data_IF_597996303794
#
_entry.id   IF_597996303794
#
_cell.length_a   1.000
_cell.length_b   1.000
_cell.length_c   1.000
_cell.angle_alpha   90.00
_cell.angle_beta   90.00
_cell.angle_gamma   90.00
#
_symmetry.space_group_name_H-M   'P 1'
#
loop_
_entity.id
_entity.type
_entity.pdbx_description
1 polymer ?
#
# COMPACT_ATOMS: atom_id res chain seq x y z
N UNK A 1 11.20 14.94 -12.49
CA UNK A 1 10.48 16.22 -12.45
C UNK A 1 10.74 16.82 -11.14
N UNK A 2 11.29 18.26 -11.23
CA UNK A 2 11.25 19.52 -10.59
C UNK A 2 10.12 20.29 -11.18
N UNK A 3 9.63 20.82 -10.08
CA UNK A 3 8.63 21.78 -9.53
C UNK A 3 7.10 21.76 -9.78
N UNK A 4 6.96 20.28 -9.75
CA UNK A 4 5.26 19.75 -9.81
C UNK A 4 4.53 20.46 -8.86
N UNK A 5 4.85 21.44 -8.28
CA UNK A 5 3.96 22.09 -7.50
C UNK A 5 2.93 21.15 -6.43
N UNK A 6 3.54 19.96 -5.65
CA UNK A 6 3.24 19.57 -4.63
C UNK A 6 3.81 19.46 -3.51
N UNK A 7 3.48 20.38 -2.11
CA UNK A 7 4.05 20.44 -1.18
C UNK A 7 4.94 19.72 -0.69
N UNK A 8 6.44 19.54 -0.17
CA UNK A 8 7.45 19.11 0.36
C UNK A 8 6.57 18.38 1.33
N UNK A 9 6.08 18.62 1.98
CA UNK A 9 5.47 18.45 3.82
C UNK A 9 4.57 17.53 3.38
N UNK A 10 3.75 17.33 2.20
CA UNK A 10 2.93 16.19 1.69
C UNK A 10 3.51 14.72 1.18
N UNK A 11 4.60 15.44 0.47
CA UNK A 11 5.19 14.04 0.24
C UNK A 11 5.98 13.35 1.07
N UNK A 12 6.40 14.37 2.02
CA UNK A 12 7.53 13.62 3.84
C UNK A 12 6.22 13.09 4.18
N UNK A 13 4.79 13.67 4.71
CA UNK A 13 3.81 13.05 5.31
C UNK A 13 3.12 11.51 4.54
N UNK A 14 2.94 11.59 2.94
CA UNK A 14 3.08 10.34 2.49
C UNK A 14 4.05 9.10 2.92
N UNK A 15 5.62 9.48 2.56
CA UNK A 15 6.75 8.90 2.77
C UNK A 15 6.32 7.80 4.34
N UNK A 16 6.17 8.75 5.20
CA UNK A 16 6.15 8.30 6.85
C UNK A 16 5.12 7.63 7.00
N UNK A 17 3.82 8.06 6.56
CA UNK A 17 2.32 7.36 6.84
C UNK A 17 2.55 5.32 6.06
N UNK A 18 3.21 5.58 4.91
CA UNK A 18 3.39 4.28 4.17
C UNK A 18 4.46 3.74 5.24
N UNK A 19 5.82 4.43 5.79
CA UNK A 19 6.71 3.86 6.34
C UNK A 19 6.43 2.93 8.17
N UNK A 20 5.13 3.62 8.05
CA UNK A 20 4.33 3.18 9.64
C UNK A 20 3.61 2.19 9.27
N UNK A 21 3.27 2.14 8.03
CA UNK A 21 2.16 0.91 7.73
C UNK A 21 2.81 -0.23 7.65
N UNK A 22 4.14 -0.16 6.74
CA UNK A 22 5.25 -1.61 6.98
C UNK A 22 5.86 -2.23 8.27
N UNK A 23 6.09 -0.72 9.22
CA UNK A 23 6.02 -1.43 10.07
C UNK A 23 5.40 -1.93 11.90
N UNK A 24 4.00 -2.01 10.95
CA UNK A 24 3.28 -2.69 11.50
C UNK A 24 3.38 -4.15 11.69
N UNK A 25 2.45 -4.90 12.95
CA UNK A 25 2.72 -6.09 13.05
C UNK A 25 2.39 -7.22 11.98
N UNK A 26 3.40 -8.05 11.84
CA UNK A 26 2.90 -8.53 10.20
C UNK A 26 1.27 -9.33 9.95
N UNK A 27 0.65 -9.51 11.77
CA UNK A 27 -0.87 -9.58 11.73
C UNK A 27 -1.73 -8.63 11.51
N UNK A 28 -1.69 -7.77 11.02
CA UNK A 28 -1.67 -6.51 11.38
C UNK A 28 -2.14 -6.28 9.71
N UNK A 29 -0.71 -6.04 8.96
CA UNK A 29 -0.36 -6.43 7.57
C UNK A 29 -1.17 -7.23 6.96
N UNK A 30 -1.14 -8.41 7.22
CA UNK A 30 -1.10 -9.76 6.81
C UNK A 30 -2.80 -9.71 6.23
N UNK A 31 -3.76 -8.92 7.15
CA UNK A 31 -5.47 -8.67 6.28
C UNK A 31 -5.63 -8.19 5.07
N UNK A 32 -4.64 -7.65 4.37
CA UNK A 32 -4.46 -7.57 3.17
C UNK A 32 -3.81 -8.16 2.26
N UNK A 33 -3.49 -9.69 2.89
CA UNK A 33 -2.71 -10.29 2.06
C UNK A 33 -3.64 -11.37 1.48
N UNK A 34 -3.80 -11.26 -0.18
CA UNK A 34 -5.10 -12.40 -1.02
C UNK A 34 -4.12 -12.26 -2.00
N UNK A 35 -4.33 -13.90 -2.95
CA UNK A 35 -4.46 -14.30 -4.43
C UNK A 35 -5.24 -13.67 -5.04
N UNK A 36 -6.34 -12.95 -4.76
CA UNK A 36 -7.49 -12.37 -5.76
C UNK A 36 -6.64 -10.86 -5.92
N UNK A 37 -6.12 -10.68 -7.57
CA UNK A 37 -5.56 -9.07 -8.26
C UNK A 37 -6.48 -8.20 -8.06
N UNK A 38 -7.53 -9.14 -8.61
CA UNK A 38 -8.83 -7.76 -8.21
C UNK A 38 -9.90 -7.11 -6.87
N UNK A 39 -8.95 -7.24 -6.01
CA UNK A 39 -9.31 -6.92 -4.67
C UNK A 39 -9.33 -5.20 -4.78
N UNK A 40 -9.58 -4.60 -4.21
CA UNK A 40 -9.41 -3.21 -4.25
C UNK A 40 -8.45 -2.83 -3.05
N UNK A 41 -7.88 -3.39 -2.18
CA UNK A 41 -6.45 -3.34 -1.00
C UNK A 41 -5.93 -4.61 -1.58
N UNK A 42 -4.68 -4.85 -2.19
CA UNK A 42 -3.59 -5.99 -1.89
C UNK A 42 -2.49 -5.44 -0.80
N UNK A 43 -2.09 -6.46 0.20
CA UNK A 43 -0.37 -6.59 0.51
C UNK A 43 0.05 -7.85 -0.47
N UNK A 44 1.08 -7.50 -0.07
CA UNK A 44 2.34 -8.80 -1.04
C UNK A 44 3.77 -8.59 -1.31
N UNK A 45 4.24 -9.64 -1.58
CA UNK A 45 5.66 -9.72 -1.94
C UNK A 45 5.92 -10.30 -2.97
N UNK A 46 7.14 -9.93 -3.48
CA UNK A 46 7.10 -9.77 -5.23
C UNK A 46 6.53 -9.29 -5.90
N UNK A 47 6.09 -9.61 -7.08
CA UNK A 47 5.43 -9.49 -8.29
C UNK A 47 3.87 -10.58 -7.94
N UNK A 48 3.57 -11.54 -8.49
CA UNK A 48 2.79 -12.28 -8.38
C UNK A 48 3.30 -13.70 -7.47
N UNK A 49 4.00 -13.93 -6.32
CA UNK A 49 4.58 -15.07 -5.74
C UNK A 49 3.43 -16.59 -6.12
N UNK A 50 2.85 -16.44 -6.89
CA UNK A 50 2.28 -17.81 -7.29
C UNK A 50 2.77 -18.50 -9.12
N UNK A 51 3.65 -17.47 -9.33
CA UNK A 51 3.99 -17.05 -11.08
C UNK A 51 5.14 -16.51 -11.22
N UNK A 52 5.56 -16.49 -10.51
CA UNK A 52 6.65 -15.36 -10.50
C UNK A 52 8.20 -16.47 -10.77
N UNK A 53 8.98 -16.88 -11.94
CA UNK A 53 9.64 -17.28 -11.84
C UNK A 53 11.34 -17.13 -11.41
N UNK A 54 11.61 -15.32 -11.25
CA UNK A 54 12.16 -14.65 -10.62
C UNK A 54 11.38 -14.24 -9.44
N UNK A 55 12.16 -13.69 -8.33
CA UNK A 55 11.30 -13.05 -7.43
C UNK A 55 11.79 -11.70 -7.44
N UNK A 56 11.08 -10.38 -6.76
CA UNK A 56 11.76 -9.34 -7.00
C UNK A 56 12.03 -9.25 -5.37
N UNK A 57 12.95 -8.59 -4.44
CA UNK A 57 13.46 -8.04 -3.20
C UNK A 57 12.15 -6.95 -3.02
N UNK A 58 11.14 -6.86 -2.57
CA UNK A 58 9.75 -6.35 -2.51
C UNK A 58 8.99 -6.78 -2.05
N UNK A 59 8.26 -5.67 -0.63
CA UNK A 59 6.95 -5.99 -0.38
C UNK A 59 6.11 -4.65 -0.84
N UNK A 60 5.09 -4.98 -1.10
CA UNK A 60 4.01 -3.56 -1.44
C UNK A 60 2.45 -3.71 -1.03
N UNK A 61 2.24 -2.42 -0.46
CA UNK A 61 0.35 -2.18 -0.46
C UNK A 61 0.10 -1.62 -1.95
N UNK A 62 -0.90 -2.50 -2.32
CA UNK A 62 -1.71 -1.74 -3.55
C UNK A 62 -2.94 -1.46 -3.21
N UNK A 63 -3.22 -0.03 -3.57
CA UNK A 63 -4.63 0.83 -3.01
C UNK A 63 -5.12 1.26 -4.65
N UNK A 64 -6.61 0.52 -4.65
CA UNK A 64 -7.53 1.19 -5.62
C UNK A 64 -8.05 2.26 -4.92
N UNK A 65 -7.91 3.56 -5.65
CA UNK A 65 -8.12 4.88 -5.90
C UNK A 65 -8.97 5.68 -6.45
N UNK A 66 -9.51 4.86 -7.69
CA UNK A 66 -10.70 5.36 -9.06
C UNK A 66 -11.40 4.79 -9.02
N UNK A 67 -13.28 4.50 -8.74
CA UNK A 67 -13.41 5.85 -7.95
C UNK A 67 -13.10 6.02 -6.34
N UNK A 68 -13.02 7.24 -5.73
CA UNK A 68 -12.34 6.88 -4.72
C UNK A 68 -13.03 6.74 -4.00
N UNK A 69 -14.45 7.12 -3.72
CA UNK A 69 -15.50 6.93 -2.81
C UNK A 69 -15.86 5.05 -2.67
N UNK A 70 -15.42 4.41 -3.60
CA UNK A 70 -15.33 2.71 -4.37
C UNK A 70 -14.43 2.13 -3.07
N UNK A 71 -13.85 2.69 -3.22
CA UNK A 71 -11.73 2.06 -2.38
C UNK A 71 -11.78 2.64 -1.44
N UNK A 72 -12.18 3.77 -0.97
CA UNK A 72 -11.78 4.44 0.64
C UNK A 72 -12.27 3.39 1.59
N UNK A 73 -13.49 2.83 1.60
CA UNK A 73 -13.69 1.90 2.69
C UNK A 73 -12.78 0.56 2.76
N UNK A 74 -12.27 0.31 2.00
CA UNK A 74 -11.33 -0.83 2.17
C UNK A 74 -9.94 -0.46 2.49
N UNK A 75 -9.34 0.67 2.36
CA UNK A 75 -8.26 0.93 2.97
C UNK A 75 -7.83 0.92 4.06
N UNK A 76 -6.64 0.67 4.57
CA UNK A 76 -6.28 0.52 6.03
C UNK A 76 -6.83 1.92 6.56
N UNK A 77 -6.98 1.14 7.73
CA UNK A 77 -7.97 2.44 8.71
C UNK A 77 -6.68 2.94 9.38
N UNK A 78 -5.10 1.85 9.58
CA UNK A 78 -4.06 1.98 10.49
C UNK A 78 -2.70 1.98 9.85
N UNK A 79 -1.94 2.98 9.83
CA UNK A 79 -1.86 3.70 11.30
C UNK A 79 -2.28 4.48 11.03
N UNK A 80 -2.79 5.50 12.44
CA UNK A 80 -4.31 6.65 11.88
C UNK A 80 -3.31 8.41 12.38
N UNK A 81 -2.80 8.83 11.42
CA UNK A 81 -2.75 10.10 11.27
C UNK A 81 -2.80 11.06 13.03
N UNK A 82 -1.99 11.08 14.09
CA UNK A 82 -1.94 11.96 15.59
C UNK A 82 -2.34 13.26 14.98
#
# INVERSE_FOLDING_TARGET
MINHGIPDELIGAMIDVSRRFFELPFSERSRYMTSEITTPVRYGTSFNQRSDGVYCWRDFLKLGCHPLRQYLPFWPCSPIDL
#
